data_IF_317521097921
#
_entry.id   IF_317521097921
#
_cell.length_a   1.000
_cell.length_b   1.000
_cell.length_c   1.000
_cell.angle_alpha   90.00
_cell.angle_beta   90.00
_cell.angle_gamma   90.00
#
_symmetry.space_group_name_H-M   'P 1'
#
loop_
_entity.id
_entity.type
_entity.pdbx_description
1 polymer ?
#
# COMPACT_ATOMS: atom_id res chain seq x y z
N UNK A 1 0.92 -31.97 4.34
CA UNK A 1 0.40 -30.52 4.92
C UNK A 1 1.13 -29.52 5.68
N UNK A 2 0.45 -28.27 5.77
CA UNK A 2 1.03 -27.17 6.70
C UNK A 2 -0.23 -27.15 8.03
N UNK A 3 0.36 -28.00 8.48
CA UNK A 3 -0.82 -28.01 10.03
C UNK A 3 -0.07 -26.61 10.67
N UNK A 4 -1.55 -26.53 11.80
CA UNK A 4 -1.10 -24.69 12.15
C UNK A 4 -0.41 -23.79 11.81
N UNK A 5 -0.66 -23.50 9.95
CA UNK A 5 -0.29 -22.25 9.59
C UNK A 5 -1.30 -21.24 9.62
N UNK A 6 -1.73 -20.22 10.31
CA UNK A 6 -2.91 -19.91 10.46
C UNK A 6 -2.64 -18.52 8.93
N UNK A 7 -1.41 -17.72 8.54
CA UNK A 7 -1.51 -16.97 8.00
C UNK A 7 -0.89 -17.34 6.83
N UNK A 8 -1.46 -16.39 5.52
CA UNK A 8 -1.03 -16.65 4.41
C UNK A 8 -0.04 -15.94 3.75
N UNK A 9 0.83 -16.66 2.95
CA UNK A 9 2.18 -16.27 2.26
C UNK A 9 2.13 -14.69 1.41
N UNK A 10 0.46 -14.79 0.78
CA UNK A 10 0.46 -13.81 -0.39
C UNK A 10 1.50 -13.97 -1.08
N UNK A 11 2.08 -14.75 -2.06
CA UNK A 11 3.29 -14.68 -3.11
C UNK A 11 4.56 -14.19 -2.62
N UNK A 12 4.66 -13.92 -1.22
CA UNK A 12 5.91 -13.27 -0.62
C UNK A 12 6.75 -14.10 0.07
N UNK A 13 8.41 -13.93 0.17
CA UNK A 13 8.95 -13.88 1.10
C UNK A 13 8.75 -13.36 2.39
N UNK A 14 9.14 -14.06 4.03
CA UNK A 14 9.16 -13.12 4.73
C UNK A 14 9.35 -11.93 5.10
N UNK A 15 10.33 -11.24 4.78
CA UNK A 15 10.99 -10.38 5.04
C UNK A 15 10.02 -9.12 4.25
N UNK A 16 10.07 -9.67 2.81
CA UNK A 16 9.00 -8.54 2.27
C UNK A 16 7.50 -8.89 2.40
N UNK A 17 7.16 -9.82 3.24
CA UNK A 17 5.73 -9.65 3.98
C UNK A 17 5.50 -8.43 4.91
N UNK A 18 6.75 -9.15 6.29
CA UNK A 18 6.49 -8.47 7.21
C UNK A 18 6.77 -6.15 6.72
N UNK A 19 7.71 -6.41 5.48
CA UNK A 19 7.32 -4.94 4.94
C UNK A 19 6.73 -4.10 4.78
N UNK A 20 5.59 -5.03 3.40
CA UNK A 20 4.37 -4.89 3.42
C UNK A 20 3.46 -4.40 4.25
N UNK A 21 2.99 -5.37 5.57
CA UNK A 21 2.26 -5.24 6.44
C UNK A 21 2.54 -3.66 6.99
N UNK A 22 3.62 -3.82 7.72
CA UNK A 22 4.49 -2.36 8.37
C UNK A 22 3.65 -1.00 7.34
N UNK A 23 3.81 -1.26 6.05
CA UNK A 23 3.38 0.18 5.28
C UNK A 23 2.10 0.20 5.29
N UNK A 24 1.25 -1.23 5.28
CA UNK A 24 -0.13 -0.69 5.36
C UNK A 24 -0.74 -0.61 6.73
N UNK A 25 0.01 -0.77 7.65
CA UNK A 25 -0.57 -0.69 9.60
C UNK A 25 -0.25 0.84 9.20
N UNK A 26 0.57 1.77 8.38
CA UNK A 26 1.33 2.76 9.46
C UNK A 26 0.26 3.42 8.27
N UNK A 27 -0.42 3.52 6.83
CA UNK A 27 -1.27 3.84 6.00
C UNK A 27 -2.52 4.10 6.68
N UNK A 28 -2.71 3.03 7.60
CA UNK A 28 -3.96 2.85 8.07
C UNK A 28 -4.50 3.71 9.56
N UNK A 29 -3.16 3.40 10.15
CA UNK A 29 -2.93 4.80 11.29
C UNK A 29 -2.85 5.96 10.62
N UNK A 30 -2.60 6.44 9.66
CA UNK A 30 -2.82 7.50 8.95
C UNK A 30 -3.78 8.36 8.87
N UNK A 31 -4.49 7.20 7.69
CA UNK A 31 -5.58 7.81 7.27
C UNK A 31 -6.84 7.07 7.42
N UNK A 32 -6.82 6.39 8.64
CA UNK A 32 -7.85 5.74 9.16
C UNK A 32 -8.68 4.86 8.53
N UNK A 33 -8.88 4.86 7.08
CA UNK A 33 -8.93 4.15 5.76
C UNK A 33 -8.25 3.66 4.66
N UNK A 34 -8.23 2.46 4.54
CA UNK A 34 -7.42 1.67 2.92
C UNK A 34 -7.87 1.32 2.13
N UNK A 35 -7.66 1.11 0.72
CA UNK A 35 -8.19 0.01 -0.15
C UNK A 35 -7.18 -1.02 -0.02
N UNK A 36 -7.56 -2.04 -0.14
CA UNK A 36 -6.12 -3.02 -0.61
C UNK A 36 -7.25 -4.33 -0.96
N UNK A 37 -6.64 -5.49 -1.22
CA UNK A 37 -6.79 -6.53 -1.72
C UNK A 37 -7.87 -7.49 -0.12
N UNK A 38 -8.58 -8.63 -0.62
CA UNK A 38 -9.42 -9.05 0.84
C UNK A 38 -8.43 -9.45 1.06
N UNK A 39 -7.65 -10.90 0.56
CA UNK A 39 -6.88 -11.37 1.39
C UNK A 39 -5.86 -10.75 1.97
N UNK A 40 -5.25 -9.35 1.93
CA UNK A 40 -4.28 -8.26 2.46
C UNK A 40 -5.03 -7.75 3.95
N UNK A 41 -6.00 -7.53 4.03
CA UNK A 41 -7.08 -7.15 4.70
C UNK A 41 -7.35 -7.98 5.45
N UNK A 42 -7.84 -8.90 5.46
CA UNK A 42 -8.10 -10.36 6.75
C UNK A 42 -6.93 -10.20 7.22
N UNK A 43 -5.49 -10.63 6.64
CA UNK A 43 -4.40 -10.34 7.42
C UNK A 43 -3.82 -9.79 8.10
N UNK A 44 -3.71 -8.22 7.65
CA UNK A 44 -3.81 -7.00 8.64
C UNK A 44 -4.66 -6.59 9.63
N UNK A 45 -5.81 -7.33 9.84
CA UNK A 45 -7.09 -6.73 10.98
C UNK A 45 -6.22 -7.45 11.93
N UNK A 46 -5.57 -8.95 12.02
CA UNK A 46 -5.19 -8.97 13.76
C UNK A 46 -4.16 -8.51 14.02
N UNK A 47 -3.28 -7.46 13.00
CA UNK A 47 -2.73 -6.97 13.49
C UNK A 47 -2.31 -5.37 13.82
N UNK A 48 -3.66 -4.62 13.14
CA UNK A 48 -3.94 -3.67 13.45
C UNK A 48 -4.58 -3.70 15.14
N UNK A 49 -5.42 -4.81 15.42
CA UNK A 49 -6.54 -4.81 16.42
C UNK A 49 -5.42 -4.93 18.12
N UNK A 50 -4.23 -5.71 17.51
CA UNK A 50 -3.35 -6.21 18.71
C UNK A 50 -2.55 -4.36 19.24
N UNK A 51 -1.90 -3.77 18.19
CA UNK A 51 -2.02 -2.60 18.04
C UNK A 51 -3.26 -1.21 18.62
N UNK A 52 -4.39 -1.53 18.08
CA UNK A 52 -5.54 -0.62 18.90
C UNK A 52 -5.34 -1.00 20.34
N UNK A 53 -5.24 -2.10 20.85
CA UNK A 53 -5.20 -2.99 21.85
C UNK A 53 -4.43 -2.19 22.84
N UNK A 54 -3.12 -2.48 22.40
CA UNK A 54 -1.76 -2.02 23.26
C UNK A 54 -2.25 -0.47 23.35
N UNK A 55 -2.84 0.53 21.95
CA UNK A 55 -2.79 1.78 22.58
C UNK A 55 -3.86 2.25 23.32
N UNK A 56 -4.79 1.72 24.31
CA UNK A 56 -5.60 1.63 24.93
C UNK A 56 -5.10 1.81 26.70
N UNK A 57 -3.80 1.60 27.18
CA UNK A 57 -3.30 2.16 27.81
C UNK A 57 -1.74 2.05 27.51
N UNK A 58 -1.56 3.79 28.10
CA UNK A 58 -0.39 4.32 27.74
C UNK A 58 0.63 4.39 28.98
N UNK A 59 1.79 3.05 28.05
CA UNK A 59 2.68 2.86 28.95
C UNK A 59 3.95 2.47 27.76
N UNK A 60 5.18 3.01 28.70
CA UNK A 60 6.28 3.14 27.65
C UNK A 60 6.86 1.38 26.80
N UNK A 61 6.52 0.89 27.93
CA UNK A 61 6.60 -0.86 27.54
C UNK A 61 5.10 -1.05 26.40
N UNK A 62 4.20 -0.73 26.43
CA UNK A 62 3.39 -0.55 25.12
C UNK A 62 3.96 0.23 23.87
N UNK A 63 4.29 1.23 24.14
CA UNK A 63 4.86 2.19 23.22
C UNK A 63 6.07 1.70 22.61
N UNK A 64 6.70 1.33 23.24
CA UNK A 64 8.13 0.15 22.34
C UNK A 64 7.45 -1.03 21.64
N UNK A 65 6.65 -1.64 22.06
CA UNK A 65 6.21 -2.60 21.15
C UNK A 65 5.45 -2.50 19.85
N UNK A 66 4.70 -1.68 20.17
CA UNK A 66 3.92 -0.77 18.73
C UNK A 66 5.06 -0.34 17.87
N UNK A 67 6.16 0.84 18.30
CA UNK A 67 7.34 0.97 18.06
C UNK A 67 7.69 -0.17 16.36
N UNK A 68 8.56 -1.29 17.27
CA UNK A 68 9.10 -2.75 16.81
C UNK A 68 8.34 -3.16 15.60
N UNK A 69 6.81 -2.59 15.45
CA UNK A 69 6.10 -2.71 14.19
C UNK A 69 6.59 -1.97 13.38
N UNK A 70 5.73 -0.81 13.60
CA UNK A 70 5.05 0.42 12.93
C UNK A 70 6.70 1.48 12.30
N UNK A 71 7.24 2.05 13.75
CA UNK A 71 8.80 2.52 13.30
C UNK A 71 9.08 4.02 13.04
N UNK A 72 7.87 4.50 13.37
CA UNK A 72 7.54 5.84 13.06
C UNK A 72 6.78 6.60 14.19
N UNK A 73 7.05 7.66 14.96
CA UNK A 73 6.93 8.06 16.38
C UNK A 73 5.72 9.17 16.38
N UNK A 74 5.44 9.45 15.35
CA UNK A 74 4.15 10.52 14.78
C UNK A 74 3.18 9.27 14.73
N UNK A 75 3.09 8.32 14.38
CA UNK A 75 1.80 7.51 14.10
C UNK A 75 1.48 6.53 15.61
N UNK A 76 2.76 6.69 16.13
CA UNK A 76 2.66 5.95 17.72
C UNK A 76 1.81 7.15 18.49
N UNK A 77 2.04 8.40 18.35
CA UNK A 77 1.55 9.16 19.11
C UNK A 77 0.54 9.50 18.60
N UNK A 78 -0.18 9.25 17.27
CA UNK A 78 -1.65 9.22 17.15
C UNK A 78 -1.97 8.01 17.47
N UNK A 79 -1.68 6.61 17.35
CA UNK A 79 -1.70 5.95 18.14
C UNK A 79 -2.24 5.84 19.16
N UNK A 80 -2.02 6.01 20.63
CA UNK A 80 -1.71 6.49 21.79
C UNK A 80 -2.72 7.34 22.68
N UNK A 81 -2.71 8.99 21.35
CA UNK A 81 -3.50 9.94 22.15
C UNK A 81 -5.26 9.76 21.27
N UNK A 82 -4.97 9.47 20.35
CA UNK A 82 -6.34 9.34 19.99
C UNK A 82 -7.07 8.08 19.62
N UNK A 83 -6.19 7.25 18.80
CA UNK A 83 -6.97 6.17 18.34
C UNK A 83 -7.43 4.88 19.54
N UNK A 84 -6.31 4.89 20.50
CA UNK A 84 -6.97 3.98 21.99
C UNK A 84 -7.61 4.31 22.83
N UNK A 85 -7.91 5.45 22.83
CA UNK A 85 -8.99 6.65 24.08
C UNK A 85 -10.38 6.43 23.25
N UNK A 86 -10.13 6.58 21.66
CA UNK A 86 -11.35 6.23 21.14
C UNK A 86 -12.29 5.01 20.87
N UNK A 87 -11.35 3.96 21.23
CA UNK A 87 -11.90 2.76 21.09
C UNK A 87 -11.59 2.01 22.88
N UNK A 88 -11.66 3.10 24.02
CA UNK A 88 -11.54 2.50 25.17
C UNK A 88 -12.58 1.66 26.19
N UNK A 89 -13.73 1.54 25.70
CA UNK A 89 -14.86 1.09 26.23
C UNK A 89 -14.87 -0.59 25.04
N UNK A 90 -14.57 -0.36 24.27
CA UNK A 90 -15.27 -1.76 23.10
C UNK A 90 -13.91 -2.71 22.99
N UNK A 91 -14.53 -4.00 23.58
CA UNK A 91 -13.74 -4.76 24.07
C UNK A 91 -12.73 -5.64 22.98
N UNK A 92 -13.19 -5.15 21.83
CA UNK A 92 -12.47 -5.88 20.66
C UNK A 92 -12.86 -5.27 19.03
N UNK A 93 -12.47 -5.71 17.71
CA UNK A 93 -13.10 -5.17 16.44
C UNK A 93 -13.59 -3.58 16.49
N UNK A 94 -11.78 -3.18 15.94
CA UNK A 94 -12.16 -1.86 15.82
C UNK A 94 -11.85 -1.26 14.23
N UNK A 95 -11.77 -2.41 13.75
CA UNK A 95 -11.75 -1.93 12.02
C UNK A 95 -12.68 -2.95 11.75
N UNK A 96 -13.27 -2.74 10.45
CA UNK A 96 -14.43 -3.07 9.73
C UNK A 96 -13.70 -3.55 7.69
N UNK A 97 -14.17 -4.75 7.22
CA UNK A 97 -13.60 -5.02 6.16
C UNK A 97 -15.03 -5.04 5.12
N UNK A 98 -15.01 -3.94 3.95
CA UNK A 98 -16.37 -4.06 2.96
C UNK A 98 -15.61 -4.16 2.14
N UNK A 99 -16.18 -5.25 1.23
CA UNK A 99 -15.98 -5.68 -0.31
C UNK A 99 -16.36 -4.34 -1.28
N UNK A 100 -15.51 -4.30 -2.20
CA UNK A 100 -15.94 -3.75 -3.31
C UNK A 100 -16.22 -4.23 -4.63
N UNK A 101 -16.08 -5.53 -4.86
CA UNK A 101 -15.84 -6.34 -5.82
C UNK A 101 -14.47 -6.53 -6.38
N UNK A 102 -14.47 -7.42 -7.72
CA UNK A 102 -13.65 -7.44 -8.24
C UNK A 102 -12.32 -6.33 -9.06
N UNK A 103 -10.79 -6.16 -8.71
CA UNK A 103 -10.35 -5.01 -9.41
C UNK A 103 -10.63 -5.28 -11.46
N UNK A 104 -10.49 -4.41 -12.30
CA UNK A 104 -10.56 -4.71 -13.67
C UNK A 104 -8.91 -4.50 -13.54
N UNK A 105 -8.76 -5.53 -14.97
CA UNK A 105 -7.71 -6.19 -15.45
C UNK A 105 -7.10 -7.80 -14.99
N UNK A 106 -7.26 -8.16 -13.46
CA UNK A 106 -6.40 -9.02 -12.83
C UNK A 106 -7.41 -10.20 -12.11
N UNK A 107 -8.88 -9.24 -12.13
CA UNK A 107 -10.09 -9.37 -11.28
C UNK A 107 -9.39 -10.18 -9.50
N UNK A 108 -8.70 -9.47 -9.09
CA UNK A 108 -8.25 -9.56 -7.22
C UNK A 108 -9.52 -8.81 -6.77
N UNK A 109 -10.34 -9.72 -6.20
CA UNK A 109 -11.02 -9.31 -5.14
C UNK A 109 -10.56 -7.67 -3.65
N UNK A 110 -11.36 -6.58 -3.66
CA UNK A 110 -11.53 -5.81 -3.52
C UNK A 110 -11.67 -5.39 -1.98
N UNK A 111 -11.73 -4.78 -0.86
CA UNK A 111 -11.77 -4.39 -0.04
C UNK A 111 -11.01 -2.98 0.74
N UNK A 112 -12.23 -2.46 1.44
CA UNK A 112 -11.94 -1.64 2.07
C UNK A 112 -11.60 -1.84 3.84
N UNK A 113 -10.12 -1.29 4.35
CA UNK A 113 -10.51 -1.62 5.44
C UNK A 113 -10.16 -0.74 6.24
N UNK A 114 -11.14 -0.13 7.48
CA UNK A 114 -10.72 0.92 7.91
C UNK A 114 -11.56 0.70 9.35
N UNK A 115 -11.61 1.72 10.30
CA UNK A 115 -11.83 1.85 11.58
C UNK A 115 -13.14 1.97 11.62
N UNK A 116 -14.04 1.79 12.68
CA UNK A 116 -15.15 1.96 13.31
C UNK A 116 -15.35 3.16 13.37
N UNK A 117 -16.41 3.93 12.99
CA UNK A 117 -16.79 5.41 13.18
C UNK A 117 -16.04 6.50 12.20
N UNK A 118 -15.08 5.55 10.98
CA UNK A 118 -14.47 6.55 10.12
C UNK A 118 -15.69 7.60 9.83
N UNK A 119 -15.89 8.40 9.27
CA UNK A 119 -16.34 9.22 8.61
C UNK A 119 -15.67 9.91 7.23
N UNK A 120 -15.90 9.97 6.00
CA UNK A 120 -15.38 10.26 4.76
C UNK A 120 -15.18 12.00 5.14
N UNK A 121 -14.52 12.33 4.75
CA UNK A 121 -14.27 13.88 4.86
C UNK A 121 -15.47 14.21 3.81
N UNK A 122 -16.08 15.57 4.30
CA UNK A 122 -17.20 16.18 3.06
C UNK A 122 -17.41 15.69 1.76
N UNK A 123 -16.89 15.27 0.79
CA UNK A 123 -16.66 15.29 -0.45
C UNK A 123 -16.98 16.41 -1.17
N UNK A 124 -17.12 17.63 -1.23
CA UNK A 124 -17.28 18.31 -2.14
C UNK A 124 -17.32 17.50 -3.63
N UNK A 125 -18.54 17.85 -3.85
CA UNK A 125 -19.29 16.65 -4.96
C UNK A 125 -18.55 17.28 -6.61
N UNK A 126 -18.02 16.69 -7.43
CA UNK A 126 -17.19 16.97 -8.54
C UNK A 126 -18.26 17.72 -9.27
N UNK A 127 -18.55 18.70 -9.87
CA UNK A 127 -19.33 19.43 -10.78
C UNK A 127 -19.84 18.50 -11.84
N UNK A 128 -20.02 17.43 -12.06
CA UNK A 128 -21.14 16.95 -13.40
C UNK A 128 -22.35 17.45 -13.79
N UNK A 129 -22.06 17.97 -15.45
CA UNK A 129 -23.48 18.59 -15.82
C UNK A 129 -22.49 19.59 -16.92
N UNK A 130 -21.64 18.64 -18.03
CA UNK A 130 -22.40 19.12 -19.20
C UNK A 130 -21.18 17.83 -20.40
N UNK A 131 -22.25 16.84 -20.48
CA UNK A 131 -21.57 15.81 -21.17
C UNK A 131 -22.64 14.60 -21.83
N UNK A 132 -23.98 15.11 -21.93
CA UNK A 132 -24.73 14.63 -23.39
C UNK A 132 -26.29 15.17 -23.54
N UNK A 133 -25.98 15.58 -25.01
CA UNK A 133 -26.97 15.77 -25.48
C UNK A 133 -26.45 15.92 -27.35
N UNK A 134 -26.05 14.86 -27.92
CA UNK A 134 -26.36 14.61 -28.88
C UNK A 134 -25.87 12.99 -29.89
N UNK A 135 -26.62 12.25 -30.04
CA UNK A 135 -26.21 10.85 -30.62
C UNK A 135 -27.50 10.62 -31.81
N UNK A 136 -27.12 11.61 -32.98
CA UNK A 136 -27.32 10.71 -34.14
C UNK A 136 -29.01 10.70 -34.64
N UNK A 137 -29.28 9.82 -35.92
CA UNK A 137 -28.49 9.60 -36.58
C UNK A 137 -28.41 9.62 -38.48
N UNK A 138 -27.48 9.40 -39.56
CA UNK A 138 -28.45 9.16 -40.38
C UNK A 138 -26.92 8.36 -41.47
N UNK A 139 -26.92 7.46 -42.03
CA UNK A 139 -26.74 5.99 -42.96
C UNK A 139 -25.83 6.11 -44.05
N UNK A 140 -25.12 5.60 -44.24
CA UNK A 140 -24.30 5.09 -45.71
C UNK A 140 -23.98 5.39 -46.64
N UNK A 141 -22.41 5.35 -46.80
CA UNK A 141 -21.65 4.70 -47.98
C UNK A 141 -20.65 4.23 -47.90
N UNK A 142 -20.15 3.14 -48.41
CA UNK A 142 -19.14 2.32 -48.75
C UNK A 142 -18.19 2.60 -49.91
N UNK A 143 -16.79 2.63 -49.88
CA UNK A 143 -15.97 2.65 -51.14
C UNK A 143 -14.93 2.79 -50.74
N UNK A 144 -13.95 2.00 -51.90
CA UNK A 144 -12.63 1.59 -51.62
C UNK A 144 -11.82 2.56 -52.58
N UNK A 145 -10.78 2.81 -52.19
CA UNK A 145 -9.78 3.03 -53.26
C UNK A 145 -8.47 3.11 -52.78
N UNK A 146 -7.31 2.80 -53.70
CA UNK A 146 -5.92 2.21 -53.53
C UNK A 146 -4.98 3.59 -53.83
N UNK A 147 -3.85 2.88 -53.06
CA UNK A 147 -2.49 3.21 -53.58
C UNK A 147 -1.62 4.39 -53.49
N UNK A 148 -1.04 5.17 -52.52
CA UNK A 148 0.70 4.76 -53.42
C UNK A 148 1.42 5.42 -52.17
N UNK A 149 2.41 4.45 -52.06
CA UNK A 149 3.66 4.89 -51.33
C UNK A 149 4.81 6.08 -51.45
N UNK A 150 5.70 5.95 -50.14
CA UNK A 150 7.18 6.21 -50.20
C UNK A 150 7.86 6.07 -49.08
N UNK A 151 8.97 5.63 -48.72
CA UNK A 151 10.14 5.51 -47.77
C UNK A 151 10.52 6.93 -48.01
N UNK A 152 10.88 6.90 -46.11
CA UNK A 152 12.33 7.29 -45.82
C UNK A 152 12.31 7.58 -44.60
N UNK A 153 13.44 6.51 -43.65
CA UNK A 153 14.27 6.98 -42.41
C UNK A 153 15.34 6.62 -42.88
N UNK A 154 16.44 6.92 -41.93
CA UNK A 154 16.29 7.66 -40.67
C UNK A 154 16.66 8.60 -39.99
N UNK A 155 16.15 9.20 -39.04
CA UNK A 155 16.94 10.60 -38.37
C UNK A 155 17.03 10.41 -36.77
N UNK A 156 18.36 9.36 -36.52
CA UNK A 156 18.85 9.86 -35.20
C UNK A 156 17.94 9.54 -33.80
N UNK A 157 17.40 8.55 -32.90
CA UNK A 157 17.13 9.14 -31.53
C UNK A 157 19.10 8.54 -30.67
N UNK A 158 19.19 9.81 -30.09
CA UNK A 158 20.48 10.10 -29.12
C UNK A 158 20.32 8.67 -27.83
N UNK A 159 20.53 7.66 -28.14
CA UNK A 159 20.88 6.60 -26.93
C UNK A 159 21.83 7.43 -25.80
N UNK A 160 21.00 7.79 -24.98
CA UNK A 160 21.22 8.36 -23.21
C UNK A 160 22.16 7.40 -22.69
N UNK A 161 23.33 7.31 -22.84
CA UNK A 161 24.43 6.86 -22.28
C UNK A 161 24.21 6.60 -20.44
N UNK A 162 23.88 5.80 -19.91
CA UNK A 162 24.23 5.24 -18.97
C UNK A 162 25.24 5.52 -18.04
N UNK A 163 25.27 5.96 -16.81
CA UNK A 163 26.45 6.39 -16.20
C UNK A 163 27.26 5.37 -15.69
N UNK A 164 28.79 4.93 -16.33
CA UNK A 164 29.51 3.90 -15.41
C UNK A 164 28.98 4.11 -14.11
N UNK A 165 29.16 3.33 -13.37
CA UNK A 165 29.14 3.10 -11.80
C UNK A 165 30.71 2.86 -11.63
N UNK A 166 31.88 3.80 -11.05
CA UNK A 166 33.05 3.68 -10.52
C UNK A 166 33.23 2.76 -9.25
N UNK A 167 33.51 1.68 -9.38
CA UNK A 167 33.99 1.52 -8.19
C UNK A 167 34.62 1.67 -7.40
N UNK A 168 33.91 1.49 -6.08
CA UNK A 168 35.20 2.15 -4.36
C UNK A 168 36.23 1.29 -4.00
N UNK A 169 37.46 2.04 -5.07
CA UNK A 169 38.70 1.52 -4.29
C UNK A 169 39.03 1.00 -3.18
N UNK A 170 38.96 0.01 -3.29
CA UNK A 170 39.28 -1.23 -1.41
C UNK A 170 40.29 -0.80 -0.58
N UNK A 171 40.47 0.23 0.35
CA UNK A 171 41.34 0.70 1.12
C UNK A 171 41.95 -0.47 1.90
N UNK A 172 43.40 -0.69 2.10
CA UNK A 172 43.70 -2.16 2.66
C UNK A 172 43.72 -2.04 4.75
N UNK A 173 42.83 -2.68 5.08
CA UNK A 173 42.92 -1.98 6.60
C UNK A 173 43.86 -3.78 7.40
N UNK A 174 44.79 -2.64 7.96
CA UNK A 174 46.08 -3.06 8.65
C UNK A 174 45.24 -4.03 9.79
N UNK A 175 46.26 -5.33 9.87
CA UNK A 175 46.07 -6.32 10.79
C UNK A 175 46.17 -5.92 12.44
N UNK A 176 45.06 -6.08 12.70
CA UNK A 176 45.11 -6.14 14.64
C UNK A 176 46.26 -7.03 14.92
N UNK A 177 46.86 -6.74 15.87
CA UNK A 177 48.08 -7.90 16.03
C UNK A 177 47.10 -8.15 17.21
N UNK A 178 46.74 -9.92 17.79
CA UNK A 178 46.91 -10.46 18.59
C UNK A 178 47.94 -10.22 20.06
N UNK A 179 46.82 -9.45 20.99
CA UNK A 179 47.56 -9.36 22.28
C UNK A 179 46.65 -10.21 23.26
N UNK A 180 47.02 -11.60 23.67
CA UNK A 180 46.92 -12.36 24.89
C UNK A 180 47.24 -11.84 25.88
N UNK A 181 46.36 -11.37 26.54
CA UNK A 181 46.01 -11.65 28.12
C UNK A 181 44.82 -11.91 29.28
#
# INVERSE_FOLDING_TARGET
MRHGMANRKLGRTSGHRAALFRNQLASLIERERIITTLPKAKELRPQIERLVTLGKSDSVHHRRQAERVVGDDGLISKLFATLGPRFAERPGGYTRIIKLGPRRGDAAEMAILEFIGYEPPAQEAPAEGKAEKKAAPKKEARGEDEAAEQEEKPAARKRIAAPKKTAPKKQPTAPKAKTRS
#
